data_IF_348037099065
#
_entry.id   IF_348037099065
#
_cell.length_a   1.000
_cell.length_b   1.000
_cell.length_c   1.000
_cell.angle_alpha   90.00
_cell.angle_beta   90.00
_cell.angle_gamma   90.00
#
_symmetry.space_group_name_H-M   'P 1'
#
loop_
_entity.id
_entity.type
_entity.pdbx_description
1 polymer ?
#
# COMPACT_ATOMS: atom_id res chain seq x y z
N UNK A 1 68.09 -0.71 6.88
CA UNK A 1 67.34 0.08 5.59
C UNK A 1 66.25 -1.26 5.23
N UNK A 2 66.34 -2.49 5.53
CA UNK A 2 65.36 -3.29 4.93
C UNK A 2 63.98 -3.82 5.69
N UNK A 3 64.33 -3.72 7.17
CA UNK A 3 63.28 -3.56 8.27
C UNK A 3 62.07 -2.34 7.86
N UNK A 4 62.54 -1.11 7.58
CA UNK A 4 61.83 -0.42 7.09
C UNK A 4 60.59 -0.34 6.44
N UNK A 5 60.53 -1.54 5.01
CA UNK A 5 60.38 -2.06 3.96
C UNK A 5 59.40 -3.48 4.49
N UNK A 6 59.83 -3.88 5.14
CA UNK A 6 58.80 -4.91 5.52
C UNK A 6 57.69 -4.76 6.56
N UNK A 7 57.65 -3.86 7.18
CA UNK A 7 56.91 -3.27 8.32
C UNK A 7 56.21 -2.48 7.46
N UNK A 8 55.65 -1.81 6.48
CA UNK A 8 55.11 -0.72 5.74
C UNK A 8 54.25 -1.72 5.10
N UNK A 9 54.89 -2.89 4.45
CA UNK A 9 54.05 -3.97 3.68
C UNK A 9 52.85 -4.85 4.23
N UNK A 10 53.66 -4.85 5.29
CA UNK A 10 52.75 -5.74 6.60
C UNK A 10 51.65 -5.45 6.96
N UNK A 11 51.60 -4.05 7.17
CA UNK A 11 50.19 -3.17 7.42
C UNK A 11 49.27 -2.85 6.14
N UNK A 12 49.70 -3.22 4.82
CA UNK A 12 48.75 -2.84 3.99
C UNK A 12 48.20 -3.47 3.88
N UNK A 13 48.89 -4.82 4.01
CA UNK A 13 48.31 -6.65 3.41
C UNK A 13 46.98 -7.04 5.34
N UNK A 14 46.97 -5.98 5.91
CA UNK A 14 46.40 -6.44 6.93
C UNK A 14 45.22 -5.28 6.61
N UNK A 15 45.09 -4.35 6.43
CA UNK A 15 44.19 -3.27 6.30
C UNK A 15 43.01 -4.02 5.40
N UNK A 16 44.03 -4.37 3.95
CA UNK A 16 43.22 -5.16 2.61
C UNK A 16 42.00 -5.45 3.01
N UNK A 17 41.94 -6.52 4.04
CA UNK A 17 40.64 -7.71 3.60
C UNK A 17 39.51 -6.47 4.88
N UNK A 18 40.26 -5.75 5.80
CA UNK A 18 39.16 -5.28 6.24
C UNK A 18 38.18 -4.25 5.59
N UNK A 19 38.58 -3.39 4.57
CA UNK A 19 38.56 -2.91 3.85
C UNK A 19 37.69 -3.18 3.06
N UNK A 20 37.83 -4.54 2.24
CA UNK A 20 36.54 -5.79 1.57
C UNK A 20 35.70 -5.91 2.13
N UNK A 21 35.81 -6.53 3.35
CA UNK A 21 34.60 -6.59 3.71
C UNK A 21 33.60 -5.26 4.70
N UNK A 22 34.14 -4.35 4.35
CA UNK A 22 33.08 -3.11 4.65
C UNK A 22 32.58 -2.72 3.46
N UNK A 23 33.33 -2.55 2.36
CA UNK A 23 32.68 -2.75 0.91
C UNK A 23 31.85 -3.63 0.51
N UNK A 24 31.59 -4.72 1.32
CA UNK A 24 30.60 -6.00 0.39
C UNK A 24 29.65 -5.74 1.51
N UNK A 25 29.65 -5.10 2.77
CA UNK A 25 28.58 -4.78 4.04
C UNK A 25 27.63 -3.61 3.20
N UNK A 26 28.54 -2.68 2.14
CA UNK A 26 27.55 -1.37 2.02
C UNK A 26 27.24 -1.65 0.31
N UNK A 27 27.58 -2.67 -0.04
CA UNK A 27 26.42 -3.27 -1.49
C UNK A 27 25.22 -4.43 -1.11
N UNK A 28 25.64 -4.80 0.13
CA UNK A 28 24.59 -5.43 0.91
C UNK A 28 23.06 -4.61 1.08
N UNK A 29 22.96 -3.97 1.44
CA UNK A 29 22.55 -2.97 2.14
C UNK A 29 21.41 -2.40 1.58
N UNK A 30 21.99 -2.25 0.27
CA UNK A 30 21.02 -1.45 -1.06
C UNK A 30 20.29 -2.69 -1.70
N UNK A 31 20.24 -4.11 -1.42
CA UNK A 31 19.95 -5.16 -1.75
C UNK A 31 17.89 -5.42 -1.45
N UNK A 32 18.02 -5.24 -0.13
CA UNK A 32 16.47 -5.01 0.29
C UNK A 32 15.78 -3.72 0.33
N UNK A 33 14.89 -4.26 -1.05
CA UNK A 33 14.33 -3.10 -1.59
C UNK A 33 12.83 -4.28 -1.27
N UNK A 34 12.08 -4.02 -0.40
CA UNK A 34 10.95 -4.90 0.21
C UNK A 34 10.57 -4.77 -0.85
N UNK A 35 10.34 -5.79 -2.08
CA UNK A 35 8.99 -5.85 -2.61
C UNK A 35 8.01 -5.73 -2.72
N UNK A 36 7.57 -4.73 -2.48
CA UNK A 36 6.15 -4.42 -2.19
C UNK A 36 5.29 -5.18 -3.15
N UNK A 37 4.46 -6.36 -2.87
CA UNK A 37 3.64 -7.62 -3.59
C UNK A 37 2.31 -6.42 -4.20
N UNK A 38 2.25 -6.29 -4.92
CA UNK A 38 1.01 -5.70 -5.94
C UNK A 38 0.06 -6.51 -5.45
N UNK A 39 -0.83 -5.76 -4.84
CA UNK A 39 -2.48 -6.42 -4.20
C UNK A 39 -2.91 -5.91 -5.16
N UNK A 40 -3.71 -6.90 -6.35
CA UNK A 40 -4.93 -6.72 -6.86
C UNK A 40 -6.16 -6.89 -6.26
N UNK A 41 -7.25 -6.59 -6.07
CA UNK A 41 -8.36 -6.01 -5.33
C UNK A 41 -9.63 -6.40 -6.34
N UNK A 42 -10.35 -7.78 -5.87
CA UNK A 42 -11.74 -8.09 -6.98
C UNK A 42 -12.89 -6.94 -5.77
N UNK A 43 -12.70 -5.60 -5.95
CA UNK A 43 -13.66 -4.57 -5.02
C UNK A 43 -15.03 -5.75 -5.06
N UNK A 44 -15.77 -6.09 -5.92
CA UNK A 44 -17.23 -7.05 -6.01
C UNK A 44 -17.33 -7.58 -5.02
N UNK A 45 -16.07 -7.92 -4.44
CA UNK A 45 -16.14 -9.46 -3.34
C UNK A 45 -15.89 -9.13 -2.24
N UNK A 46 -15.66 -7.44 -1.68
CA UNK A 46 -15.20 -7.25 -0.52
C UNK A 46 -16.72 -7.18 0.30
N UNK A 47 -16.27 -7.66 1.86
CA UNK A 47 -17.55 -7.63 2.54
C UNK A 47 -17.37 -6.25 3.59
N UNK A 48 -18.58 -5.98 4.22
CA UNK A 48 -18.03 -5.02 4.67
C UNK A 48 -17.44 -5.16 5.83
N UNK A 49 -17.03 -6.30 6.71
CA UNK A 49 -16.51 -6.66 7.85
C UNK A 49 -14.84 -6.27 7.25
N UNK A 50 -14.64 -6.54 6.28
CA UNK A 50 -13.31 -6.19 5.46
C UNK A 50 -12.97 -4.91 4.99
N UNK A 51 -14.20 -4.00 4.35
CA UNK A 51 -14.08 -2.76 4.39
C UNK A 51 -13.58 -2.05 5.95
N UNK A 52 -14.41 -2.16 6.63
CA UNK A 52 -14.53 -1.92 7.95
C UNK A 52 -12.80 -2.00 8.59
N UNK A 53 -12.97 -3.34 9.00
CA UNK A 53 -12.12 -4.32 9.16
C UNK A 53 -10.37 -3.55 9.06
N UNK A 54 -10.01 -2.79 7.74
CA UNK A 54 -8.64 -2.27 7.30
C UNK A 54 -8.02 -3.61 6.23
N UNK A 55 -8.95 -4.89 6.50
CA UNK A 55 -8.33 -6.11 6.11
C UNK A 55 -7.61 -6.70 4.86
N UNK A 56 -8.22 -5.81 3.95
CA UNK A 56 -7.75 -5.87 2.18
C UNK A 56 -7.01 -4.69 1.73
N UNK A 57 -7.45 -3.14 2.13
CA UNK A 57 -7.04 -1.73 1.57
C UNK A 57 -7.15 -1.10 2.64
N UNK A 58 -6.31 -0.06 2.55
CA UNK A 58 -7.31 1.44 3.58
C UNK A 58 -8.95 1.64 2.69
N UNK A 59 -9.70 2.10 3.61
CA UNK A 59 -11.21 1.49 3.10
C UNK A 59 -11.53 3.32 2.21
N UNK A 60 -10.96 4.35 2.13
CA UNK A 60 -10.75 5.19 1.05
C UNK A 60 -10.33 5.13 0.31
N UNK A 61 -9.96 4.02 -0.33
CA UNK A 61 -9.01 3.78 -1.66
C UNK A 61 -10.64 3.07 -2.04
N UNK A 62 -11.19 1.89 -1.46
CA UNK A 62 -12.38 1.67 -1.92
C UNK A 62 -13.50 2.24 -1.60
N UNK A 63 -13.85 3.68 -1.20
CA UNK A 63 -14.19 4.87 -1.09
C UNK A 63 -14.55 5.36 -2.60
N UNK A 64 -13.10 5.52 -2.96
CA UNK A 64 -12.63 6.67 -4.03
C UNK A 64 -12.92 5.41 -5.42
N UNK A 65 -12.54 4.49 -5.22
CA UNK A 65 -12.98 3.71 -6.75
C UNK A 65 -14.38 3.66 -6.60
N UNK A 66 -14.84 2.94 -5.73
CA UNK A 66 -17.02 3.02 -5.44
C UNK A 66 -17.30 4.52 -6.16
N UNK A 67 -17.28 5.27 -5.47
CA UNK A 67 -17.68 6.71 -6.34
C UNK A 67 -17.36 6.25 -7.82
N UNK A 68 -15.88 6.69 -7.95
CA UNK A 68 -15.24 6.80 -9.91
C UNK A 68 -16.67 5.59 -10.10
N UNK A 69 -16.50 4.62 -10.20
CA UNK A 69 -17.38 3.29 -10.63
C UNK A 69 -18.58 3.74 -11.49
N UNK A 70 -19.76 4.18 -9.86
CA UNK A 70 -20.82 4.33 -9.74
C UNK A 70 -21.12 5.88 -10.91
N UNK A 71 -20.34 6.98 -10.82
CA UNK A 71 -20.54 8.09 -11.58
C UNK A 71 -20.41 7.08 -12.87
N UNK A 72 -18.44 6.89 -13.29
CA UNK A 72 -18.87 6.58 -14.23
C UNK A 72 -19.65 5.71 -15.60
N UNK A 73 -20.74 4.86 -14.72
CA UNK A 73 -21.65 4.09 -15.03
C UNK A 73 -22.88 5.18 -15.35
N UNK A 74 -22.81 5.95 -14.85
CA UNK A 74 -23.77 7.46 -15.04
C UNK A 74 -23.08 8.17 -16.49
N UNK A 75 -21.78 7.92 -16.87
CA UNK A 75 -21.11 9.20 -17.52
C UNK A 75 -20.84 10.44 -16.58
N UNK A 76 -21.18 10.53 -15.42
CA UNK A 76 -20.82 11.31 -14.56
C UNK A 76 -19.09 11.74 -14.44
N UNK A 77 -18.80 12.77 -14.80
CA UNK A 77 -17.07 12.61 -14.66
C UNK A 77 -16.59 13.94 -13.37
N UNK A 78 -17.92 13.67 -12.83
CA UNK A 78 -18.20 15.28 -11.68
C UNK A 78 -17.19 14.29 -10.66
N UNK A 79 -16.77 15.43 -9.67
CA UNK A 79 -15.85 15.01 -8.47
C UNK A 79 -16.61 15.96 -7.22
N UNK A 80 -17.60 15.47 -6.60
CA UNK A 80 -17.88 15.98 -5.24
C UNK A 80 -16.80 15.74 -4.11
N UNK A 81 -16.35 16.10 -3.59
CA UNK A 81 -15.18 16.00 -3.13
C UNK A 81 -15.88 16.13 -1.63
N UNK A 82 -16.93 16.77 -1.45
CA UNK A 82 -16.94 17.22 0.18
C UNK A 82 -18.59 16.20 0.44
N UNK A 83 -19.18 15.42 -0.71
CA UNK A 83 -20.17 14.44 -1.21
C UNK A 83 -19.50 13.38 -0.82
N UNK A 84 -18.50 12.70 -1.38
CA UNK A 84 -17.38 11.95 -1.35
C UNK A 84 -17.18 11.53 0.59
N UNK A 85 -16.59 12.82 0.78
CA UNK A 85 -16.71 12.16 2.29
C UNK A 85 -17.49 11.57 3.16
N UNK A 86 -18.62 12.64 2.85
CA UNK A 86 -19.98 12.42 3.89
C UNK A 86 -20.71 10.83 3.45
N UNK A 87 -20.15 10.20 2.16
CA UNK A 87 -20.90 9.31 1.99
C UNK A 87 -19.95 8.25 2.21
N UNK A 88 -18.71 8.17 1.93
CA UNK A 88 -17.57 7.44 2.56
C UNK A 88 -18.13 6.75 4.11
N UNK A 89 -18.62 8.13 4.94
CA UNK A 89 -18.79 8.09 6.32
C UNK A 89 -20.59 7.15 6.66
N UNK A 90 -21.26 7.29 5.66
CA UNK A 90 -22.62 6.52 5.66
C UNK A 90 -22.27 5.67 5.33
N UNK A 91 -21.55 5.00 4.16
CA UNK A 91 -21.17 3.36 4.15
C UNK A 91 -20.33 2.83 5.11
N UNK A 92 -19.93 3.40 5.44
CA UNK A 92 -18.85 2.73 6.83
C UNK A 92 -19.72 2.73 7.92
N UNK A 93 -20.42 3.13 8.48
CA UNK A 93 -21.64 3.63 9.28
C UNK A 93 -22.73 2.20 9.12
N UNK A 94 -23.00 2.11 8.07
CA UNK A 94 -24.07 1.22 7.33
C UNK A 94 -23.25 -0.14 7.57
N UNK A 95 -22.20 -0.14 7.16
CA UNK A 95 -20.78 -1.67 7.19
C UNK A 95 -21.04 -2.16 8.68
N UNK A 96 -20.57 -1.28 9.36
CA UNK A 96 -20.92 -1.64 10.84
C UNK A 96 -21.69 -2.32 11.21
N UNK A 97 -23.40 -1.93 11.19
CA UNK A 97 -24.16 -2.29 11.06
C UNK A 97 -24.86 -3.99 10.62
N UNK A 98 -23.66 -4.24 9.22
CA UNK A 98 -24.40 -4.83 8.06
C UNK A 98 -22.93 -5.73 7.77
N UNK A 99 -22.30 -6.56 8.64
CA UNK A 99 -20.52 -6.96 7.93
C UNK A 99 -20.54 -8.01 7.13
N UNK A 100 -21.96 -8.94 7.00
CA UNK A 100 -21.63 -9.53 6.27
C UNK A 100 -22.20 -9.16 4.74
N UNK A 101 -22.62 -7.85 4.55
CA UNK A 101 -23.06 -7.25 3.27
C UNK A 101 -21.93 -7.32 2.70
N UNK A 102 -21.57 -7.69 1.46
CA UNK A 102 -21.02 -7.15 0.03
C UNK A 102 -20.71 -5.73 -0.09
N UNK A 103 -19.46 -4.63 0.21
CA UNK A 103 -19.74 -3.47 -0.26
C UNK A 103 -20.31 -2.45 -1.35
N UNK A 104 -20.13 -3.14 -2.54
CA UNK A 104 -20.92 -2.68 -3.62
C UNK A 104 -22.19 -2.72 -3.18
N UNK A 105 -22.62 -3.72 -2.78
CA UNK A 105 -24.51 -3.76 -2.63
C UNK A 105 -25.18 -3.03 -1.51
N UNK A 106 -24.02 -2.71 -0.36
CA UNK A 106 -24.24 -1.52 0.74
C UNK A 106 -24.17 -0.29 -0.18
N UNK A 107 -23.25 0.32 -1.16
CA UNK A 107 -23.11 1.23 -1.69
C UNK A 107 -24.99 1.36 -2.91
N UNK A 108 -25.01 0.59 -3.28
CA UNK A 108 -26.15 0.42 -4.08
C UNK A 108 -27.26 0.49 -2.96
N UNK A 109 -27.43 -0.04 -1.85
CA UNK A 109 -28.02 0.57 -1.40
C UNK A 109 -28.57 1.74 -0.51
N UNK A 110 -27.39 1.96 -0.27
CA UNK A 110 -27.37 3.55 0.45
C UNK A 110 -27.57 4.61 -0.46
N UNK A 111 -27.03 4.81 -1.90
CA UNK A 111 -26.86 5.33 -2.92
C UNK A 111 -27.69 5.23 -4.19
N UNK A 112 -27.61 4.20 -4.82
CA UNK A 112 -28.42 3.82 -5.84
C UNK A 112 -29.82 3.71 -6.52
N UNK A 113 -30.74 4.97 -5.51
CA UNK A 113 -31.79 5.30 -6.06
C UNK A 113 -31.87 6.31 -7.26
N UNK A 114 -31.06 7.23 -7.74
CA UNK A 114 -30.32 7.80 -8.60
C UNK A 114 -30.09 7.06 -9.79
N UNK A 115 -31.38 6.08 -10.54
CA UNK A 115 -31.11 6.14 -11.95
C UNK A 115 -32.06 7.17 -13.23
#
# INVERSE_FOLDING_TARGET
MLDLVGGKMLLIVRFAPALAVALALMVAVDTIRVARAQVTLDVSKITCEQYTGHKVTNPQNIAIWMNGYFHGKRGDTTLDTQGLVANAKKLRDYCFRNRQTLVIQAVETLFGTDR
#
